data_IF_843263888036
#
_entry.id   IF_843263888036
#
_cell.length_a   1.000
_cell.length_b   1.000
_cell.length_c   1.000
_cell.angle_alpha   90.00
_cell.angle_beta   90.00
_cell.angle_gamma   90.00
#
_symmetry.space_group_name_H-M   'P 1'
#
loop_
_entity.id
_entity.type
_entity.pdbx_description
1 polymer ?
#
# COMPACT_ATOMS: atom_id res chain seq x y z
N UNK A 1 9.63 6.89 16.50
CA UNK A 1 8.92 6.04 15.21
C UNK A 1 10.11 5.81 14.16
N UNK A 2 9.84 4.65 13.45
CA UNK A 2 10.67 4.41 12.40
C UNK A 2 10.50 5.31 10.81
N UNK A 3 9.07 4.66 10.90
CA UNK A 3 8.39 5.82 9.41
C UNK A 3 7.39 6.39 9.83
N UNK A 4 6.58 7.49 9.40
CA UNK A 4 5.50 8.08 9.93
C UNK A 4 4.46 7.88 8.75
N UNK A 5 3.53 8.42 8.88
CA UNK A 5 2.25 8.05 7.84
C UNK A 5 1.88 9.22 7.24
N UNK A 6 1.52 9.88 6.21
CA UNK A 6 0.91 11.19 6.06
C UNK A 6 -0.61 10.73 5.31
N UNK A 7 -1.87 10.54 6.31
CA UNK A 7 -2.91 10.48 5.30
C UNK A 7 -3.80 11.50 5.11
N UNK A 8 -4.74 11.91 5.90
CA UNK A 8 -5.50 13.09 5.48
C UNK A 8 -4.57 14.68 4.54
N UNK A 9 -3.25 14.42 5.24
CA UNK A 9 -2.31 15.71 5.27
C UNK A 9 -2.28 15.67 3.63
N UNK A 10 -1.89 14.61 3.19
CA UNK A 10 -1.31 13.86 1.93
C UNK A 10 -2.53 14.76 0.65
N UNK A 11 -4.26 14.64 1.36
CA UNK A 11 -5.15 15.32 0.74
C UNK A 11 -4.95 16.98 0.90
N UNK A 12 -4.77 17.02 2.04
CA UNK A 12 -5.17 18.69 2.45
C UNK A 12 -4.23 19.64 2.28
N UNK A 13 -2.95 19.10 2.67
CA UNK A 13 -1.56 19.57 2.31
C UNK A 13 -0.82 19.27 2.12
N UNK A 14 -0.18 19.30 0.77
CA UNK A 14 0.62 18.67 0.22
C UNK A 14 1.83 18.82 0.48
N UNK A 15 2.16 20.08 0.49
CA UNK A 15 3.46 20.74 0.74
C UNK A 15 4.23 20.18 2.02
N UNK A 16 3.23 20.64 2.62
CA UNK A 16 3.15 20.27 4.68
C UNK A 16 4.59 18.40 4.30
N UNK A 17 3.89 17.39 3.72
CA UNK A 17 4.25 15.90 3.33
C UNK A 17 5.13 16.08 2.23
N UNK A 18 5.04 16.46 1.38
CA UNK A 18 6.39 16.60 0.44
C UNK A 18 7.92 17.09 1.17
N UNK A 19 7.72 18.39 2.45
CA UNK A 19 8.66 19.04 2.99
C UNK A 19 8.91 18.03 4.33
N UNK A 20 7.98 17.24 4.46
CA UNK A 20 9.07 16.01 5.52
C UNK A 20 9.60 14.84 4.59
N UNK A 21 8.67 14.76 3.49
CA UNK A 21 9.60 13.77 2.31
C UNK A 21 10.98 13.82 2.44
N UNK A 22 10.88 15.38 1.76
CA UNK A 22 12.28 16.08 1.77
C UNK A 22 13.65 16.08 2.72
N UNK A 23 13.12 16.02 4.12
CA UNK A 23 13.62 15.68 5.05
C UNK A 23 14.03 15.13 5.78
N UNK A 24 13.29 13.84 5.98
CA UNK A 24 13.74 12.95 6.67
C UNK A 24 13.61 11.71 6.03
N UNK A 25 13.77 11.79 3.85
CA UNK A 25 13.40 10.59 3.32
C UNK A 25 12.44 9.95 3.45
N UNK A 26 12.52 9.27 2.01
CA UNK A 26 11.36 8.38 1.30
C UNK A 26 11.04 7.38 2.23
N UNK A 27 12.34 6.84 3.12
CA UNK A 27 12.32 5.23 3.74
C UNK A 27 11.34 5.47 4.83
N UNK A 28 11.32 7.06 5.72
CA UNK A 28 10.46 7.13 7.16
C UNK A 28 9.16 7.89 6.49
N UNK A 29 8.77 8.33 5.26
CA UNK A 29 7.93 8.77 4.95
C UNK A 29 6.83 7.87 4.40
N UNK A 30 5.43 7.19 4.85
CA UNK A 30 4.20 6.58 4.14
C UNK A 30 2.88 7.23 3.77
N UNK A 31 2.85 7.21 2.44
CA UNK A 31 1.91 7.86 1.91
C UNK A 31 0.43 6.89 2.59
N UNK A 32 -0.44 7.46 3.10
CA UNK A 32 -1.69 6.79 3.20
C UNK A 32 -2.77 7.74 2.28
N UNK A 33 -3.06 6.63 1.12
CA UNK A 33 -4.01 6.91 0.16
C UNK A 33 -5.48 5.69 0.40
N UNK A 34 -5.83 6.16 1.47
CA UNK A 34 -7.35 5.69 1.75
C UNK A 34 -8.16 5.68 1.02
N UNK A 35 -8.62 4.82 0.16
CA UNK A 35 -10.40 5.07 -0.80
C UNK A 35 -11.19 4.46 -0.37
N UNK A 36 -12.31 5.25 -1.09
CA UNK A 36 -13.67 4.23 -1.43
C UNK A 36 -14.35 4.14 -3.34
N UNK A 37 -14.57 3.10 -3.06
CA UNK A 37 -14.65 2.64 -5.11
C UNK A 37 -13.39 3.54 -5.66
N UNK A 38 -12.13 3.09 -5.47
CA UNK A 38 -10.93 4.02 -6.25
C UNK A 38 -10.48 5.54 -6.15
N UNK A 39 -11.32 5.81 -5.40
CA UNK A 39 -11.32 7.70 -5.07
C UNK A 39 -10.71 7.87 -3.43
N UNK A 40 -9.76 8.44 -3.35
CA UNK A 40 -9.56 9.02 -2.31
C UNK A 40 -10.61 9.51 -1.39
N UNK A 41 -10.21 9.25 0.16
CA UNK A 41 -10.96 10.07 1.29
C UNK A 41 -10.29 10.52 2.20
N UNK A 42 -10.77 11.24 2.46
CA UNK A 42 -9.90 12.44 3.46
C UNK A 42 -10.73 12.88 5.15
N UNK A 43 -9.74 13.28 5.92
CA UNK A 43 -10.38 13.50 7.34
C UNK A 43 -11.16 12.60 8.40
N UNK A 44 -10.20 11.43 8.03
CA UNK A 44 -10.77 10.16 8.39
C UNK A 44 -12.18 9.57 8.01
N UNK A 45 -11.79 9.36 6.78
CA UNK A 45 -12.87 8.84 5.69
C UNK A 45 -14.47 9.61 5.75
N UNK A 46 -14.53 10.94 5.85
CA UNK A 46 -15.26 11.74 6.08
C UNK A 46 -15.71 12.39 4.80
N UNK A 47 -14.94 12.82 4.38
CA UNK A 47 -14.66 13.69 3.00
C UNK A 47 -14.09 13.14 2.30
N UNK A 48 -15.38 12.49 1.03
CA UNK A 48 -15.13 11.84 -0.58
C UNK A 48 -13.92 13.30 -1.49
N UNK A 49 -13.04 12.92 -2.21
CA UNK A 49 -12.55 13.60 -3.03
C UNK A 49 -13.03 13.23 -4.20
N UNK A 50 -12.93 13.99 -5.62
CA UNK A 50 -12.71 13.47 -7.14
C UNK A 50 -11.96 12.96 -7.51
N UNK A 51 -10.52 12.57 -7.02
CA UNK A 51 -9.66 12.97 -7.34
C UNK A 51 -9.44 10.88 -7.15
N UNK A 52 -8.89 10.34 -7.77
CA UNK A 52 -8.76 8.88 -8.16
C UNK A 52 -7.40 8.09 -7.50
N UNK A 53 -7.36 7.30 -6.86
CA UNK A 53 -6.27 6.37 -6.13
C UNK A 53 -5.17 6.72 -6.95
N UNK A 54 -4.73 5.96 -7.96
CA UNK A 54 -4.00 5.54 -8.73
C UNK A 54 -3.35 7.10 -9.56
N UNK A 55 -4.37 8.07 -9.90
CA UNK A 55 -3.31 9.43 -9.90
C UNK A 55 -2.78 10.08 -8.77
N UNK A 56 -3.41 9.84 -8.14
CA UNK A 56 -2.88 10.59 -6.56
C UNK A 56 -1.41 9.71 -6.29
N UNK A 57 -1.71 8.35 -6.23
CA UNK A 57 -0.38 7.43 -5.64
C UNK A 57 0.86 7.76 -6.78
N UNK A 58 0.99 8.05 -7.89
CA UNK A 58 1.16 8.40 -8.67
C UNK A 58 2.60 9.37 -8.97
N UNK A 59 0.73 10.75 -8.37
CA UNK A 59 1.78 12.22 -8.57
C UNK A 59 2.75 12.12 -7.26
N UNK A 60 2.59 11.49 -6.49
CA UNK A 60 3.67 11.67 -4.91
C UNK A 60 4.70 10.32 -5.63
N UNK A 61 4.38 9.43 -6.14
CA UNK A 61 5.77 8.14 -6.49
C UNK A 61 6.77 9.14 -7.06
N UNK A 62 6.31 10.08 -8.53
CA UNK A 62 7.11 10.92 -9.37
C UNK A 62 7.65 11.80 -8.25
N UNK A 63 7.48 12.13 -7.28
CA UNK A 63 8.26 13.23 -5.97
C UNK A 63 8.98 12.54 -4.98
N UNK A 64 8.81 11.22 -5.43
CA UNK A 64 10.21 9.69 -4.31
C UNK A 64 8.98 9.39 -3.15
N UNK A 65 7.91 9.53 -2.90
CA UNK A 65 7.70 8.10 -2.41
C UNK A 65 7.56 7.22 -2.45
N UNK A 66 8.12 6.19 -1.41
CA UNK A 66 8.40 4.93 -2.05
C UNK A 66 7.26 3.88 -1.86
N UNK A 67 7.03 4.16 -0.26
CA UNK A 67 5.82 3.47 0.42
C UNK A 67 4.44 4.44 0.98
N UNK A 68 3.34 3.01 0.73
CA UNK A 68 1.95 3.84 0.37
C UNK A 68 1.21 2.43 1.12
N UNK A 69 0.49 2.91 2.06
CA UNK A 69 -0.89 1.78 2.74
C UNK A 69 -1.92 2.29 1.68
N UNK A 70 -2.73 1.58 1.24
CA UNK A 70 -4.19 1.83 0.49
C UNK A 70 -5.13 0.94 1.29
N UNK A 71 -6.05 1.27 1.91
CA UNK A 71 -7.20 1.04 2.90
C UNK A 71 -8.48 1.51 1.67
N UNK A 72 -9.22 0.00 1.27
CA UNK A 72 -10.50 -0.04 0.60
C UNK A 72 -11.02 0.43 1.67
N UNK A 73 -12.05 1.40 1.92
CA UNK A 73 -12.74 1.82 3.08
C UNK A 73 -14.22 0.91 3.20
N UNK A 74 -14.58 0.45 2.09
CA UNK A 74 -16.02 -0.32 2.13
C UNK A 74 -15.79 -1.49 2.26
N UNK A 75 -14.09 -2.25 2.44
CA UNK A 75 -13.99 -3.82 2.70
C UNK A 75 -13.64 -3.27 4.42
N UNK A 76 -13.15 -2.42 4.69
CA UNK A 76 -12.36 -2.32 6.03
C UNK A 76 -13.17 -2.63 7.10
N UNK A 77 -12.46 -3.89 8.36
CA UNK A 77 -13.73 -4.42 9.32
C UNK A 77 -14.56 -5.19 8.75
N UNK A 78 -14.77 -5.41 7.53
CA UNK A 78 -16.12 -6.65 7.00
C UNK A 78 -15.53 -8.14 6.79
N UNK A 79 -14.22 -7.90 7.09
CA UNK A 79 -13.97 -9.55 7.05
C UNK A 79 -14.32 -10.74 5.84
N UNK A 80 -14.84 -9.57 4.03
CA UNK A 80 -15.43 -10.06 3.77
C UNK A 80 -13.85 -9.87 2.67
N UNK A 81 -12.75 -10.33 2.84
CA UNK A 81 -11.48 -10.25 1.77
C UNK A 81 -11.44 -8.90 1.31
N UNK A 82 -9.81 -8.85 1.37
CA UNK A 82 -9.20 -7.42 0.68
C UNK A 82 -9.55 -7.27 -0.99
N UNK A 83 -9.47 -6.16 -0.86
CA UNK A 83 -9.75 -5.45 -2.28
C UNK A 83 -8.61 -5.63 -3.98
N UNK A 84 -8.50 -6.88 -3.55
CA UNK A 84 -7.30 -7.52 -4.48
C UNK A 84 -7.37 -7.03 -6.29
N UNK A 85 -8.46 -6.70 -6.49
CA UNK A 85 -8.51 -6.17 -7.91
C UNK A 85 -8.31 -4.50 -8.09
N UNK A 86 -8.11 -3.86 -7.00
CA UNK A 86 -7.68 -2.53 -6.94
C UNK A 86 -5.89 -2.54 -6.49
N UNK A 87 -5.65 -3.29 -5.49
CA UNK A 87 -4.18 -3.60 -5.08
C UNK A 87 -3.47 -3.94 -6.94
N UNK A 88 -3.94 -4.86 -7.37
CA UNK A 88 -3.76 -5.24 -8.70
C UNK A 88 -3.45 -3.93 -9.78
N UNK A 89 -4.54 -3.24 -9.36
CA UNK A 89 -4.73 -2.27 -10.75
C UNK A 89 -3.92 -0.64 -9.96
N UNK A 90 -3.31 -0.83 -8.54
CA UNK A 90 -2.22 -0.11 -8.30
C UNK A 90 -0.78 -0.39 -8.90
N UNK A 91 -0.77 -1.61 -8.06
CA UNK A 91 0.37 -1.80 -8.41
C UNK A 91 0.81 -2.29 -9.88
N UNK A 92 0.32 -2.29 -11.16
CA UNK A 92 0.45 -2.58 -12.40
C UNK A 92 0.92 -0.97 -12.78
N UNK A 93 -0.65 -0.22 -12.35
CA UNK A 93 -0.14 1.40 -13.19
C UNK A 93 0.63 2.33 -12.32
N UNK A 94 1.58 1.47 -11.29
CA UNK A 94 3.09 2.59 -10.94
C UNK A 94 3.82 1.58 -10.98
N UNK A 95 4.07 0.59 -11.82
CA UNK A 95 4.92 -0.30 -12.22
C UNK A 95 5.87 0.59 -12.98
N UNK A 96 7.03 0.25 -12.92
CA UNK A 96 8.20 1.17 -13.56
C UNK A 96 9.49 -0.05 -14.37
N UNK A 97 9.67 0.58 -15.18
CA UNK A 97 11.23 -0.35 -15.70
C UNK A 97 12.19 0.17 -15.41
N UNK A 98 12.84 -1.10 -15.02
CA UNK A 98 14.59 -1.07 -14.12
C UNK A 98 15.27 -1.48 -15.24
N UNK A 99 16.23 -0.69 -15.69
CA UNK A 99 17.31 -0.91 -17.01
C UNK A 99 18.77 -1.62 -15.85
N UNK A 100 19.31 -2.88 -16.50
CA UNK A 100 20.31 -3.70 -15.54
C UNK A 100 21.52 -3.83 -16.86
N UNK A 101 22.44 -3.65 -16.44
CA UNK A 101 23.61 -4.29 -17.75
C UNK A 101 24.15 -5.39 -16.65
N UNK A 102 23.92 -6.39 -17.67
CA UNK A 102 24.30 -7.93 -17.34
C UNK A 102 25.46 -8.15 -18.39
N UNK A 103 25.90 -9.44 -18.03
CA UNK A 103 27.19 -9.36 -18.83
C UNK A 103 26.93 -10.20 -20.38
N UNK A 104 25.74 -10.54 -20.49
CA UNK A 104 25.02 -10.99 -21.57
C UNK A 104 24.37 -10.12 -22.16
N UNK A 105 23.94 -8.90 -21.94
CA UNK A 105 23.11 -7.41 -22.62
C UNK A 105 22.58 -6.29 -21.55
N UNK A 106 21.61 -6.01 -21.69
CA UNK A 106 21.00 -4.88 -21.26
C UNK A 106 19.69 -5.55 -21.43
N UNK A 107 19.13 -5.59 -20.01
CA UNK A 107 17.85 -6.43 -19.46
C UNK A 107 16.62 -5.30 -19.06
N UNK A 108 15.73 -5.25 -19.59
CA UNK A 108 14.53 -3.92 -19.05
C UNK A 108 13.90 -5.31 -18.00
N UNK A 109 13.63 -4.68 -17.02
CA UNK A 109 12.60 -5.67 -16.05
C UNK A 109 11.07 -4.70 -15.60
N UNK A 110 10.27 -4.82 -15.88
CA UNK A 110 9.19 -4.81 -14.91
C UNK A 110 9.24 -4.56 -13.51
N UNK A 111 8.95 -3.55 -12.73
CA UNK A 111 9.28 -3.93 -11.07
C UNK A 111 8.14 -2.84 -10.52
N UNK A 112 7.74 -3.06 -9.25
CA UNK A 112 6.71 -2.13 -8.32
C UNK A 112 7.58 -0.69 -8.58
N UNK A 113 6.69 -0.01 -8.75
CA UNK A 113 7.08 1.04 -8.50
C UNK A 113 6.95 1.80 -7.18
N UNK A 114 6.51 1.14 -6.40
CA UNK A 114 5.75 1.77 -5.46
C UNK A 114 5.96 0.06 -4.66
N UNK A 115 6.02 0.78 -2.65
CA UNK A 115 5.96 -0.30 -1.97
C UNK A 115 4.52 -0.26 -1.18
N UNK A 116 3.36 -1.15 -2.05
CA UNK A 116 2.22 -1.28 -1.75
C UNK A 116 1.98 -2.05 -0.62
N UNK A 117 1.31 -1.53 0.58
CA UNK A 117 0.89 -2.31 1.84
C UNK A 117 -1.07 -2.52 1.63
N UNK A 118 -1.66 -3.35 1.37
CA UNK A 118 -2.15 -3.90 1.34
C UNK A 118 -3.33 -3.38 2.98
N UNK A 119 -4.22 -2.99 2.97
CA UNK A 119 -5.37 -2.69 4.47
C UNK A 119 -6.79 -2.82 4.15
N UNK A 120 -7.47 -3.43 5.02
CA UNK A 120 -8.75 -3.37 4.94
C UNK A 120 -9.84 -4.92 4.11
N UNK A 121 -10.14 -5.62 4.82
CA UNK A 121 -11.50 -6.36 4.51
C UNK A 121 -10.68 -7.94 4.95
N UNK A 122 -9.46 -7.93 5.24
CA UNK A 122 -8.54 -9.44 5.54
C UNK A 122 -9.62 -10.04 6.35
N UNK A 123 -9.26 -11.06 5.87
CA UNK A 123 -10.62 -12.59 6.99
C UNK A 123 -10.26 -13.43 7.11
N UNK A 124 -9.18 -14.19 6.22
CA UNK A 124 -8.10 -15.36 6.13
C UNK A 124 -6.92 -15.41 6.04
N UNK A 125 -6.20 -16.52 6.00
CA UNK A 125 -4.54 -16.44 6.11
C UNK A 125 -4.42 -16.92 4.92
N UNK A 126 -5.13 -17.47 3.76
CA UNK A 126 -4.80 -17.56 2.48
C UNK A 126 -4.87 -16.52 1.97
N UNK A 127 -5.60 -15.04 1.97
CA UNK A 127 -5.36 -13.63 1.21
C UNK A 127 -3.76 -13.28 1.15
N UNK A 128 -2.91 -13.78 2.62
CA UNK A 128 -1.28 -13.10 2.46
C UNK A 128 -0.93 -13.85 1.43
N UNK A 129 -0.27 -15.10 1.31
CA UNK A 129 0.27 -15.81 -0.04
C UNK A 129 -0.52 -15.04 -1.08
N UNK A 130 -1.67 -15.04 -1.45
CA UNK A 130 -2.25 -14.10 -2.53
C UNK A 130 -1.53 -13.21 -2.83
N UNK A 131 -1.94 -11.64 -1.71
CA UNK A 131 -1.25 -9.98 -1.47
C UNK A 131 -0.01 -10.18 -1.91
N UNK A 132 0.62 -11.19 -1.48
CA UNK A 132 2.05 -11.26 -1.50
C UNK A 132 2.29 -11.84 -2.92
N UNK A 133 1.82 -12.53 -3.77
CA UNK A 133 1.94 -13.12 -4.77
C UNK A 133 1.65 -11.64 -6.18
N UNK A 134 1.12 -11.19 -5.69
CA UNK A 134 0.91 -9.92 -6.24
C UNK A 134 1.37 -8.48 -6.48
N UNK A 135 2.25 -8.99 -5.54
CA UNK A 135 3.62 -7.61 -5.42
C UNK A 135 3.10 -6.67 -4.44
N UNK A 136 2.62 -6.93 -3.13
CA UNK A 136 2.17 -6.13 -2.21
C UNK A 136 3.56 -6.23 -1.30
N UNK A 137 4.02 -5.33 -0.42
CA UNK A 137 5.52 -5.19 0.20
C UNK A 137 4.49 -5.53 1.55
N UNK A 138 3.45 -5.62 2.31
CA UNK A 138 3.02 -5.67 3.73
C UNK A 138 1.30 -5.84 3.39
N UNK A 139 0.76 -6.26 4.31
CA UNK A 139 -0.65 -6.40 4.85
C UNK A 139 -0.73 -5.42 6.28
N UNK A 140 -1.84 -4.68 6.08
CA UNK A 140 -2.00 -4.37 7.61
C UNK A 140 -3.76 -5.85 8.33
N UNK A 141 -3.68 -6.15 8.83
CA UNK A 141 -4.60 -7.14 9.42
C UNK A 141 -4.94 -6.27 10.76
N UNK A 142 -6.11 -6.11 11.02
CA UNK A 142 -6.74 -5.79 12.02
C UNK A 142 -7.83 -6.80 12.90
N UNK A 143 -9.26 -6.50 12.22
CA UNK A 143 -10.13 -6.96 13.04
C UNK A 143 -10.02 -8.88 12.80
N UNK A 144 -9.36 -9.36 11.62
CA UNK A 144 -9.70 -10.47 11.55
C UNK A 144 -8.58 -11.12 13.03
N UNK A 145 -7.55 -10.35 13.48
CA UNK A 145 -6.82 -10.90 14.91
C UNK A 145 -7.49 -11.06 15.99
N UNK A 146 -8.76 -10.02 15.91
CA UNK A 146 -9.36 -9.66 17.37
C UNK A 146 -10.69 -10.56 17.33
N UNK A 147 -11.01 -11.20 16.37
CA UNK A 147 -11.97 -12.28 16.18
C UNK A 147 -11.62 -13.48 16.30
N UNK A 148 -10.38 -13.86 16.17
CA UNK A 148 -9.55 -15.30 16.31
C UNK A 148 -9.64 -15.86 14.61
N UNK A 149 -10.03 -14.98 13.92
CA UNK A 149 -9.62 -15.73 12.32
C UNK A 149 -8.56 -16.16 11.93
N UNK A 150 -7.51 -14.90 12.57
CA UNK A 150 -6.12 -15.29 12.46
C UNK A 150 -5.70 -15.00 13.02
N UNK A 151 -4.48 -16.16 13.42
CA UNK A 151 -3.99 -16.35 14.86
C UNK A 151 -2.19 -15.50 14.94
N UNK A 152 -1.89 -14.84 15.82
CA UNK A 152 -0.35 -14.58 16.06
C UNK A 152 0.63 -15.58 15.84
N UNK A 153 0.03 -16.62 16.24
CA UNK A 153 0.81 -17.94 15.94
C UNK A 153 1.09 -18.18 14.85
N UNK A 154 -0.54 -18.62 13.45
CA UNK A 154 -0.32 -18.95 12.55
C UNK A 154 0.59 -17.44 11.62
N UNK A 155 0.47 -16.25 12.17
CA UNK A 155 1.27 -15.76 11.14
C UNK A 155 3.22 -15.77 11.32
N UNK A 156 2.94 -15.90 12.90
CA UNK A 156 4.66 -16.22 13.00
C UNK A 156 4.93 -17.36 12.24
N UNK A 157 4.03 -18.51 11.76
CA UNK A 157 4.80 -19.91 11.26
C UNK A 157 4.57 -19.16 9.51
N UNK A 158 4.03 -18.68 9.25
CA UNK A 158 3.68 -17.98 7.82
C UNK A 158 5.01 -17.30 7.93
N UNK A 159 5.47 -16.57 8.22
CA UNK A 159 6.79 -15.34 8.22
C UNK A 159 7.75 -16.06 8.18
N UNK A 160 8.06 -17.11 9.31
CA UNK A 160 9.18 -17.91 9.53
C UNK A 160 9.41 -18.73 8.43
N UNK A 161 8.25 -19.81 7.72
CA UNK A 161 8.34 -19.93 6.85
C UNK A 161 8.37 -19.18 5.49
N UNK A 162 8.62 -18.69 5.43
CA UNK A 162 9.22 -17.53 4.20
C UNK A 162 10.05 -16.58 3.96
N UNK A 163 11.16 -16.76 5.11
CA UNK A 163 12.06 -16.35 4.85
C UNK A 163 13.36 -16.80 4.81
#
# INVERSE_FOLDING_TARGET
ARQATGGSIAGKDRSMLLGCLQRYGAERIILGADCQEGRIAVSGWQEASTEEVVPFIKSYQKKGIQYVICTEISKDGMLAGPAFQLYRDILKKTATIETSIGLSGVEDKEVPGIKLIASGGISTMDELPELAGLGCEGVIIGKAIYEERITLKALEHYILGNL
#
